data_IF_648738307414
#
_entry.id   IF_648738307414
#
_cell.length_a   1.000
_cell.length_b   1.000
_cell.length_c   1.000
_cell.angle_alpha   90.00
_cell.angle_beta   90.00
_cell.angle_gamma   90.00
#
_symmetry.space_group_name_H-M   'P 1'
#
loop_
_entity.id
_entity.type
_entity.pdbx_description
1 polymer ?
#
# COMPACT_ATOMS: atom_id res chain seq x y z
N UNK A 1 21.36 27.93 13.28
CA UNK A 1 20.86 26.92 13.35
C UNK A 1 19.47 27.16 12.53
N UNK A 2 18.82 26.21 11.28
CA UNK A 2 17.61 26.62 10.87
C UNK A 2 16.72 25.96 11.67
N UNK A 3 15.79 26.55 12.21
CA UNK A 3 14.56 26.11 12.70
C UNK A 3 13.55 26.04 11.75
N UNK A 4 13.59 24.24 11.03
CA UNK A 4 13.24 24.25 9.90
C UNK A 4 11.35 24.03 10.96
N UNK A 5 10.49 25.19 10.58
CA UNK A 5 9.07 24.93 10.73
C UNK A 5 8.25 23.60 10.47
N UNK A 6 8.00 23.44 11.20
CA UNK A 6 7.06 21.61 10.50
C UNK A 6 6.08 22.50 9.30
N UNK A 7 6.57 21.88 7.84
CA UNK A 7 4.82 22.46 7.53
C UNK A 7 3.49 21.89 7.63
N UNK A 8 2.56 22.66 7.11
CA UNK A 8 1.13 21.46 7.54
C UNK A 8 1.06 20.89 6.20
N UNK A 9 0.26 19.86 6.29
CA UNK A 9 0.23 19.01 5.41
C UNK A 9 -0.14 19.07 4.24
N UNK A 10 -1.18 20.54 3.67
CA UNK A 10 -1.36 20.69 2.34
C UNK A 10 -0.05 21.21 1.73
N UNK A 11 0.82 22.19 2.60
CA UNK A 11 1.81 22.86 2.22
C UNK A 11 2.72 21.64 1.47
N UNK A 12 3.06 20.94 2.50
CA UNK A 12 4.03 19.70 1.69
C UNK A 12 3.21 18.61 0.69
N UNK A 13 2.12 18.67 0.69
CA UNK A 13 1.08 18.26 -0.14
C UNK A 13 1.64 19.18 -1.49
N UNK A 14 1.52 19.97 -1.26
CA UNK A 14 1.36 21.02 -3.03
C UNK A 14 2.82 21.04 -3.18
N UNK A 15 3.68 21.27 -2.53
CA UNK A 15 5.13 20.65 -3.09
C UNK A 15 5.38 19.96 -3.62
N UNK A 16 5.02 18.46 -2.89
CA UNK A 16 4.72 17.02 -3.89
C UNK A 16 4.55 17.51 -5.28
N UNK A 17 3.37 17.96 -5.56
CA UNK A 17 2.01 17.62 -6.57
C UNK A 17 2.67 18.43 -7.34
N UNK A 18 2.97 20.13 -7.30
CA UNK A 18 3.80 20.90 -7.95
C UNK A 18 5.29 20.65 -8.53
N UNK A 19 5.53 19.63 -7.67
CA UNK A 19 7.48 19.43 -8.06
C UNK A 19 7.82 18.29 -8.17
N UNK A 20 8.32 17.41 -7.91
CA UNK A 20 8.64 15.94 -7.62
C UNK A 20 7.24 14.92 -8.35
N UNK A 21 6.47 14.97 -8.13
CA UNK A 21 5.28 14.46 -9.08
C UNK A 21 5.19 14.76 -10.08
N UNK A 22 5.07 15.79 -10.45
CA UNK A 22 4.95 16.68 -11.99
C UNK A 22 6.20 16.31 -12.58
N UNK A 23 7.02 16.12 -12.26
CA UNK A 23 8.61 15.72 -12.91
C UNK A 23 8.74 14.22 -12.84
N UNK A 24 8.63 13.47 -12.00
CA UNK A 24 8.64 11.90 -12.25
C UNK A 24 7.16 11.68 -12.84
N UNK A 25 6.30 12.02 -12.59
CA UNK A 25 4.66 11.05 -13.31
C UNK A 25 4.02 11.94 -14.47
N UNK A 26 4.95 13.07 -14.64
CA UNK A 26 4.21 14.25 -16.19
C UNK A 26 2.65 14.93 -15.28
N UNK A 27 1.97 15.09 -16.56
CA UNK A 27 0.72 16.11 -16.41
C UNK A 27 -0.08 15.28 -15.24
N UNK A 28 -0.50 15.47 -14.22
CA UNK A 28 -1.33 14.84 -13.43
C UNK A 28 -2.70 14.46 -14.16
N UNK A 29 -3.13 14.98 -15.53
CA UNK A 29 -3.95 14.37 -16.41
C UNK A 29 -3.59 13.29 -16.59
N UNK A 30 -2.51 12.92 -17.59
CA UNK A 30 -2.56 11.72 -18.61
C UNK A 30 -2.11 10.63 -17.01
N UNK A 31 -1.10 11.18 -16.10
CA UNK A 31 -1.22 9.99 -15.07
C UNK A 31 -2.22 9.40 -14.55
N UNK A 32 -3.39 10.22 -14.10
CA UNK A 32 -4.58 9.96 -13.50
C UNK A 32 -4.64 8.98 -14.74
N UNK A 33 -5.34 9.57 -16.36
CA UNK A 33 -6.06 8.77 -17.22
C UNK A 33 -5.19 7.49 -17.00
N UNK A 34 -4.10 7.47 -17.28
CA UNK A 34 -3.60 6.01 -17.61
C UNK A 34 -3.72 4.95 -16.47
N UNK A 35 -3.63 5.45 -15.03
CA UNK A 35 -4.11 4.85 -14.28
C UNK A 35 -5.81 4.32 -14.39
N UNK A 36 -6.67 5.67 -14.77
CA UNK A 36 -8.22 4.73 -14.89
C UNK A 36 -8.53 3.91 -15.91
N UNK A 37 -7.39 4.80 -16.93
CA UNK A 37 -7.51 3.02 -18.42
C UNK A 37 -6.81 1.97 -17.49
N UNK A 38 -6.36 1.81 -16.92
CA UNK A 38 -5.41 0.43 -16.57
C UNK A 38 -6.45 -0.32 -15.26
N UNK A 39 -6.92 0.59 -15.01
CA UNK A 39 -8.04 -0.03 -13.23
C UNK A 39 -9.33 -0.19 -14.34
N UNK A 40 -9.88 0.51 -15.14
CA UNK A 40 -11.26 -0.18 -15.37
C UNK A 40 -11.47 -1.70 -15.98
N UNK A 41 -10.82 -1.88 -17.13
CA UNK A 41 -11.06 -3.58 -16.91
C UNK A 41 -10.66 -4.09 -16.25
N UNK A 42 -10.11 -3.94 -14.59
CA UNK A 42 -9.87 -4.81 -13.71
C UNK A 42 -11.18 -4.90 -13.12
N UNK A 43 -11.75 -4.02 -12.38
CA UNK A 43 -12.99 -3.06 -11.99
C UNK A 43 -13.97 -3.77 -12.57
N UNK A 44 -14.06 -3.41 -13.62
CA UNK A 44 -15.43 -4.03 -14.47
C UNK A 44 -15.74 -5.37 -13.84
N UNK A 45 -14.31 -6.29 -14.29
CA UNK A 45 -14.34 -7.80 -14.28
C UNK A 45 -14.78 -8.78 -12.66
N UNK A 46 -14.03 -7.44 -11.84
CA UNK A 46 -14.39 -8.01 -10.23
C UNK A 46 -15.70 -7.48 -10.14
N UNK A 47 -16.40 -6.38 -10.62
CA UNK A 47 -17.86 -6.41 -10.13
C UNK A 47 -18.54 -7.52 -10.62
N UNK A 48 -18.49 -7.80 -12.44
CA UNK A 48 -18.86 -8.61 -12.60
C UNK A 48 -19.04 -9.75 -12.11
N UNK A 49 -18.19 -10.60 -11.46
CA UNK A 49 -17.58 -11.84 -11.00
C UNK A 49 -18.46 -12.22 -9.53
N UNK A 50 -17.77 -10.51 -8.35
CA UNK A 50 -18.17 -10.79 -7.36
C UNK A 50 -19.13 -9.52 -7.02
N UNK A 51 -19.44 -8.55 -7.15
CA UNK A 51 -20.58 -7.57 -7.02
C UNK A 51 -20.04 -6.28 -6.38
N UNK A 52 -18.82 -6.69 -5.78
CA UNK A 52 -17.68 -5.85 -4.97
C UNK A 52 -16.53 -5.52 -5.40
N UNK A 53 -15.74 -5.18 -5.09
CA UNK A 53 -14.24 -5.11 -4.42
C UNK A 53 -14.24 -5.48 -3.13
N UNK A 54 -12.78 -6.38 -2.91
CA UNK A 54 -12.03 -7.05 -1.85
C UNK A 54 -10.73 -6.21 -1.58
N UNK A 55 -10.57 -6.42 -0.89
CA UNK A 55 -9.02 -6.34 -0.10
C UNK A 55 -7.81 -6.46 -1.06
N UNK A 56 -8.18 -8.01 -1.54
CA UNK A 56 -7.55 -8.46 -2.46
C UNK A 56 -7.68 -7.95 -4.10
N UNK A 57 -8.67 -6.88 -4.20
CA UNK A 57 -8.90 -5.80 -5.35
C UNK A 57 -7.52 -5.02 -4.84
N UNK A 58 -8.00 -4.23 -4.10
CA UNK A 58 -7.05 -3.02 -3.69
C UNK A 58 -5.57 -3.46 -3.77
N UNK A 59 -4.85 -4.35 -3.22
CA UNK A 59 -3.51 -4.95 -3.77
C UNK A 59 -3.62 -4.87 -5.02
N UNK A 60 -4.19 -5.50 -5.55
CA UNK A 60 -3.82 -5.59 -7.01
C UNK A 60 -4.12 -4.22 -7.90
N UNK A 61 -4.80 -3.61 -7.63
CA UNK A 61 -4.82 -2.30 -8.16
C UNK A 61 -4.08 -1.09 -7.83
N UNK A 62 -3.21 -1.41 -6.07
CA UNK A 62 -2.43 -0.56 -5.61
C UNK A 62 -1.03 -1.13 -6.48
N UNK A 63 -0.69 -2.14 -6.75
CA UNK A 63 0.33 -2.80 -7.70
C UNK A 63 0.29 -2.08 -8.65
N UNK A 64 -0.95 -2.16 -10.10
CA UNK A 64 -1.67 -1.49 -11.09
C UNK A 64 -0.87 -0.19 -11.20
N UNK A 65 -1.22 0.91 -9.87
CA UNK A 65 -0.79 2.12 -9.90
C UNK A 65 0.48 2.55 -9.91
N UNK A 66 1.23 1.47 -9.05
CA UNK A 66 2.92 1.88 -8.84
C UNK A 66 3.97 1.19 -10.33
N UNK A 67 3.50 0.52 -10.90
CA UNK A 67 3.53 -0.72 -12.44
C UNK A 67 3.61 0.92 -13.17
N UNK A 68 2.15 1.38 -13.26
CA UNK A 68 1.97 2.39 -14.57
C UNK A 68 2.54 3.99 -14.52
N UNK A 69 2.91 3.81 -13.59
CA UNK A 69 4.01 5.00 -12.90
C UNK A 69 5.65 5.03 -13.65
N UNK A 70 6.00 3.74 -13.55
CA UNK A 70 7.29 2.99 -14.28
C UNK A 70 7.52 3.53 -15.12
N UNK A 71 6.38 3.70 -16.19
CA UNK A 71 6.80 4.09 -18.08
C UNK A 71 7.21 5.07 -17.89
N UNK A 72 7.64 6.31 -16.97
CA UNK A 72 7.72 7.34 -17.04
C UNK A 72 9.45 7.43 -16.45
N UNK A 73 9.57 5.88 -16.25
CA UNK A 73 11.71 5.94 -15.48
C UNK A 73 11.54 4.91 -14.19
N UNK A 74 12.63 4.18 -14.24
CA UNK A 74 12.60 3.58 -12.86
C UNK A 74 12.54 3.92 -11.77
N UNK A 75 11.89 4.19 -10.58
CA UNK A 75 11.51 4.74 -9.17
C UNK A 75 11.95 3.33 -8.60
N UNK A 76 12.74 3.33 -7.80
CA UNK A 76 12.78 2.18 -6.22
C UNK A 76 12.16 2.20 -5.22
N UNK A 77 11.09 3.48 -4.59
CA UNK A 77 10.21 3.01 -4.29
C UNK A 77 8.83 2.79 -4.66
N UNK A 78 8.55 2.94 -6.00
CA UNK A 78 7.12 2.00 -7.01
C UNK A 78 7.94 0.41 -6.87
N UNK A 79 9.38 -0.24 -6.88
CA UNK A 79 9.49 -1.10 -6.97
C UNK A 79 9.11 -1.70 -5.73
N UNK A 80 9.34 -1.37 -4.15
CA UNK A 80 9.30 -1.79 -2.85
C UNK A 80 7.76 -1.76 -2.69
N UNK A 81 7.05 -0.47 -3.12
CA UNK A 81 5.86 -0.91 -2.63
C UNK A 81 5.30 -1.86 -3.64
N UNK A 82 4.93 -2.09 -4.83
CA UNK A 82 4.90 -3.43 -5.36
C UNK A 82 5.09 -4.43 -5.11
N UNK A 83 6.50 -5.15 -4.48
CA UNK A 83 6.52 -5.95 -3.54
C UNK A 83 5.60 -5.52 -2.33
N UNK A 84 5.18 -4.77 -1.40
CA UNK A 84 4.75 -4.75 -0.34
C UNK A 84 3.16 -5.15 -0.50
N UNK A 85 2.50 -4.40 -1.90
CA UNK A 85 1.04 -4.71 -1.72
C UNK A 85 0.77 -6.44 -2.70
N UNK A 86 1.80 -6.82 -3.01
CA UNK A 86 2.12 -8.27 -3.74
C UNK A 86 1.87 -9.08 -2.49
N UNK A 87 2.70 -8.76 -1.72
CA UNK A 87 3.00 -9.28 0.02
C UNK A 87 1.77 -9.13 0.82
N UNK A 88 0.84 -8.03 0.51
CA UNK A 88 -0.21 -8.35 1.70
C UNK A 88 -0.96 -8.66 0.96
N UNK A 89 -1.02 -9.25 -0.61
CA UNK A 89 -1.70 -10.30 -0.76
C UNK A 89 -1.87 -11.48 -0.84
N UNK A 90 -0.96 -11.96 -0.61
CA UNK A 90 -0.62 -13.17 0.14
C UNK A 90 -0.81 -12.68 1.47
N UNK A 91 -0.44 -11.97 2.69
CA UNK A 91 -1.01 -11.72 3.60
C UNK A 91 -2.62 -12.19 3.83
N UNK A 92 -3.36 -11.53 2.90
CA UNK A 92 -5.19 -11.80 2.63
C UNK A 92 -5.55 -12.98 2.25
N UNK A 93 -4.78 -13.77 2.08
CA UNK A 93 -4.85 -15.16 1.29
C UNK A 93 -5.58 -16.29 2.25
N UNK A 94 -5.03 -16.23 3.48
CA UNK A 94 -5.62 -16.96 4.46
C UNK A 94 -4.87 -17.04 5.80
N UNK A 95 -5.39 -17.63 6.77
CA UNK A 95 -4.89 -17.30 8.31
C UNK A 95 -3.60 -17.41 8.44
N UNK A 96 -3.10 -18.64 7.82
CA UNK A 96 -1.96 -18.81 8.42
C UNK A 96 -0.58 -17.82 7.44
N UNK A 97 -0.96 -17.16 6.68
CA UNK A 97 -0.32 -16.44 6.21
C UNK A 97 -0.15 -15.32 7.07
N UNK A 98 -1.40 -14.55 7.44
CA UNK A 98 -1.76 -13.39 8.67
C UNK A 98 -0.95 -13.89 9.68
N UNK A 99 -1.15 -14.78 9.92
CA UNK A 99 -0.33 -15.10 11.76
C UNK A 99 1.35 -14.61 11.27
N UNK A 100 2.02 -15.31 10.12
CA UNK A 100 2.95 -15.05 9.64
C UNK A 100 3.90 -13.90 9.83
N UNK A 101 2.46 -13.09 8.91
CA UNK A 101 3.31 -11.80 9.03
C UNK A 101 2.76 -11.05 10.41
N UNK A 102 2.01 -11.23 11.04
CA UNK A 102 2.38 -10.85 12.97
C UNK A 102 3.37 -11.27 13.74
N UNK A 103 3.58 -12.53 13.39
CA UNK A 103 4.75 -12.52 13.64
C UNK A 103 6.50 -12.13 13.36
N UNK A 104 6.02 -11.65 12.20
CA UNK A 104 7.45 -11.59 11.17
C UNK A 104 7.27 -9.84 11.84
N UNK A 105 5.91 -9.25 11.72
CA UNK A 105 6.31 -7.50 12.31
C UNK A 105 6.63 -8.01 14.16
N UNK A 106 6.08 -8.44 14.72
CA UNK A 106 6.66 -8.91 15.93
C UNK A 106 8.18 -8.43 16.34
N UNK A 107 8.43 -9.69 15.71
CA UNK A 107 10.44 -9.71 15.26
C UNK A 107 10.74 -7.88 15.50
N UNK A 108 10.12 -7.49 15.06
CA UNK A 108 11.29 -5.64 14.95
C UNK A 108 10.60 -4.89 16.46
N UNK A 109 9.54 -5.06 17.39
CA UNK A 109 9.77 -4.64 18.15
C UNK A 109 11.02 -5.20 18.88
N UNK A 110 11.51 -3.83 19.76
CA UNK A 110 12.85 -4.22 20.94
C UNK A 110 12.09 -5.03 22.11
N UNK A 111 11.68 -4.31 22.97
CA UNK A 111 11.05 -5.21 23.95
C UNK A 111 10.21 -5.97 23.86
N UNK A 112 10.50 -7.16 24.83
CA UNK A 112 9.89 -8.51 25.11
C UNK A 112 8.73 -8.66 24.91
N UNK A 113 7.87 -8.02 26.12
CA UNK A 113 6.92 -6.95 26.44
C UNK A 113 5.67 -6.56 25.73
N UNK A 114 6.35 -5.37 24.83
CA UNK A 114 5.86 -4.75 23.29
C UNK A 114 5.27 -5.86 22.51
N UNK A 115 6.34 -6.79 22.36
CA UNK A 115 5.91 -8.17 21.29
C UNK A 115 5.05 -8.46 21.52
N UNK A 116 5.28 -9.54 22.70
CA UNK A 116 3.78 -10.52 23.50
C UNK A 116 2.86 -9.68 22.87
N UNK A 117 2.31 -8.52 23.83
CA UNK A 117 1.29 -7.35 23.86
C UNK A 117 1.14 -7.15 22.17
N UNK A 118 1.39 -6.85 21.04
CA UNK A 118 1.47 -6.96 20.03
C UNK A 118 0.91 -8.19 19.49
N UNK A 119 1.58 -9.25 19.33
CA UNK A 119 1.06 -10.50 18.90
C UNK A 119 -0.01 -10.69 19.61
N UNK A 120 -0.57 -11.01 21.12
CA UNK A 120 -1.89 -10.93 21.81
C UNK A 120 -3.13 -9.95 21.07
N UNK A 121 -2.50 -8.88 21.00
CA UNK A 121 -3.16 -7.46 20.15
C UNK A 121 -4.09 -8.28 18.90
N UNK A 122 -3.22 -8.95 18.47
CA UNK A 122 -3.57 -9.12 16.36
C UNK A 122 -4.07 -10.70 16.55
N UNK A 123 -3.38 -11.97 17.49
CA UNK A 123 -3.63 -13.42 17.56
C UNK A 123 -3.69 -13.54 18.70
N UNK A 124 -4.97 -13.20 19.17
CA UNK A 124 -5.59 -13.53 20.70
C UNK A 124 -5.17 -15.06 20.33
N UNK A 125 -5.35 -15.44 21.38
CA UNK A 125 -5.61 -17.29 21.51
C UNK A 125 -7.06 -17.34 22.15
N UNK A 126 -7.55 -18.21 21.07
CA UNK A 126 -9.17 -18.43 20.92
C UNK A 126 -9.10 -19.15 22.35
N UNK A 127 -9.79 -18.36 23.48
CA UNK A 127 -10.34 -18.41 24.43
C UNK A 127 -11.48 -19.65 23.97
N UNK A 128 -11.78 -20.20 24.12
CA UNK A 128 -12.80 -21.35 23.38
C UNK A 128 -13.87 -21.21 24.81
N UNK A 129 -14.89 -20.54 24.07
CA UNK A 129 -16.71 -21.35 24.40
C UNK A 129 -17.00 -22.45 23.91
#
# INVERSE_FOLDING_TARGET
>A
MSTTSKKLAPEEALDLICGSRMEFYGPPQENLQDIADTWTPYVKRALEIKGHLSGMDVTMLMVMLKAIRQIRGYHRDSTVDICGYAALAEVLSDKNSFETFVRRAAKKIFFEEDREAFVEKFLPENKEK
#
